data_IF_439434724034
#
_entry.id   IF_439434724034
#
_cell.length_a   1.000
_cell.length_b   1.000
_cell.length_c   1.000
_cell.angle_alpha   90.00
_cell.angle_beta   90.00
_cell.angle_gamma   90.00
#
_symmetry.space_group_name_H-M   'P 1'
#
loop_
_entity.id
_entity.type
_entity.pdbx_description
1 polymer ?
#
# COMPACT_ATOMS: atom_id res chain seq x y z
N UNK A 1 36.60 -74.95 19.92
CA UNK A 1 38.01 -74.59 19.52
C UNK A 1 38.10 -73.25 20.37
N UNK A 2 38.58 -73.58 22.05
CA UNK A 2 39.88 -73.19 22.12
C UNK A 2 40.44 -72.02 21.73
N UNK A 3 40.94 -71.03 22.66
CA UNK A 3 41.31 -70.54 23.91
C UNK A 3 40.97 -69.64 24.13
N UNK A 4 40.84 -69.47 26.15
CA UNK A 4 41.40 -69.26 27.21
C UNK A 4 42.32 -68.60 27.08
N UNK A 5 42.41 -67.82 28.50
CA UNK A 5 43.73 -67.80 29.19
C UNK A 5 44.19 -66.12 29.10
N UNK A 6 43.99 -65.29 30.66
CA UNK A 6 44.44 -65.82 31.93
C UNK A 6 44.30 -64.40 33.11
N UNK A 7 43.81 -64.93 33.97
CA UNK A 7 43.24 -63.76 34.90
C UNK A 7 45.02 -63.43 35.94
N UNK A 8 44.60 -62.63 35.99
CA UNK A 8 44.93 -62.59 37.80
C UNK A 8 44.53 -61.70 38.65
N UNK A 9 43.85 -61.84 39.85
CA UNK A 9 42.82 -61.02 40.73
C UNK A 9 44.41 -60.71 41.50
N UNK A 10 43.79 -59.60 42.60
CA UNK A 10 44.18 -59.34 43.84
C UNK A 10 44.63 -57.84 44.23
N UNK A 11 44.00 -56.87 45.18
CA UNK A 11 43.08 -57.06 46.28
C UNK A 11 43.07 -55.39 45.96
N UNK A 12 42.13 -54.93 46.65
CA UNK A 12 41.38 -55.02 48.50
C UNK A 12 40.27 -54.23 48.49
N UNK A 13 39.00 -54.75 49.13
CA UNK A 13 38.20 -54.34 49.80
C UNK A 13 38.20 -52.78 50.30
N UNK A 14 37.30 -52.46 49.80
CA UNK A 14 36.37 -50.93 51.02
C UNK A 14 35.04 -51.33 51.60
N UNK A 15 34.48 -51.57 52.33
CA UNK A 15 32.87 -52.06 52.82
C UNK A 15 31.97 -50.52 52.31
N UNK A 16 30.94 -51.35 51.50
CA UNK A 16 29.62 -50.22 50.76
C UNK A 16 28.58 -50.50 52.47
N UNK A 17 28.24 -49.00 53.07
CA UNK A 17 27.26 -49.20 53.71
C UNK A 17 26.08 -48.43 53.15
N UNK A 18 25.02 -48.84 52.69
CA UNK A 18 23.96 -48.11 51.88
C UNK A 18 22.93 -47.49 53.07
N UNK A 19 22.76 -46.19 52.81
CA UNK A 19 21.83 -45.38 53.49
C UNK A 19 21.28 -44.44 52.52
N UNK A 20 19.62 -45.17 52.52
CA UNK A 20 18.68 -44.63 51.43
C UNK A 20 17.95 -43.70 52.37
N UNK A 21 18.16 -42.01 51.93
CA UNK A 21 17.63 -41.33 52.04
C UNK A 21 16.49 -40.98 51.37
N UNK A 22 15.36 -41.07 51.64
CA UNK A 22 14.50 -40.67 50.59
C UNK A 22 14.43 -39.47 51.25
N UNK A 23 14.53 -38.41 50.08
CA UNK A 23 14.52 -36.91 50.04
C UNK A 23 12.91 -36.77 49.38
N UNK A 24 12.25 -36.39 49.85
CA UNK A 24 10.51 -36.17 49.17
C UNK A 24 11.23 -34.36 48.71
N UNK A 25 11.68 -33.66 47.54
CA UNK A 25 11.46 -32.63 47.33
C UNK A 25 10.03 -32.40 46.43
N UNK A 26 9.49 -31.62 46.79
CA UNK A 26 8.41 -30.95 47.03
C UNK A 26 8.54 -29.94 45.60
N UNK A 27 8.29 -30.91 44.27
CA UNK A 27 8.04 -29.79 43.13
C UNK A 27 7.20 -28.68 43.06
N UNK A 28 7.50 -27.91 43.81
CA UNK A 28 6.37 -26.47 42.97
C UNK A 28 6.61 -26.46 41.93
N UNK A 29 4.90 -26.80 41.19
CA UNK A 29 5.05 -26.85 39.91
C UNK A 29 4.73 -25.28 40.09
N UNK A 30 5.84 -24.34 39.36
CA UNK A 30 5.45 -23.42 39.12
C UNK A 30 5.63 -23.40 37.27
N UNK A 31 4.11 -23.21 37.62
CA UNK A 31 3.72 -22.91 36.30
C UNK A 31 3.72 -21.52 35.53
N UNK A 32 4.96 -21.39 35.48
CA UNK A 32 4.99 -19.63 34.48
C UNK A 32 3.85 -19.98 33.28
N UNK A 33 2.64 -19.47 33.64
CA UNK A 33 1.85 -19.15 32.96
C UNK A 33 2.27 -18.67 31.79
N UNK A 34 2.33 -18.97 30.30
CA UNK A 34 2.56 -18.12 29.37
C UNK A 34 1.65 -17.50 29.03
N UNK A 35 2.13 -16.12 29.31
CA UNK A 35 1.11 -14.40 29.44
C UNK A 35 1.17 -14.70 27.87
N UNK A 36 -0.24 -14.78 27.65
CA UNK A 36 -0.41 -15.21 26.17
C UNK A 36 -0.58 -13.25 25.63
N UNK A 37 0.54 -13.35 24.93
CA UNK A 37 0.86 -11.85 24.51
C UNK A 37 -0.70 -11.54 24.00
N UNK A 38 -1.42 -10.34 23.83
CA UNK A 38 -3.11 -9.92 23.98
C UNK A 38 -2.64 -9.71 22.46
N UNK A 39 -4.09 -10.25 21.65
CA UNK A 39 -4.45 -9.92 20.29
C UNK A 39 -4.32 -8.29 20.37
N UNK A 40 -3.96 -7.72 19.46
CA UNK A 40 -2.81 -6.42 18.94
C UNK A 40 -3.91 -5.95 17.45
N UNK A 41 -4.79 -5.32 17.49
CA UNK A 41 -5.53 -4.17 16.09
C UNK A 41 -4.48 -2.91 16.23
N UNK A 42 -3.35 -2.76 15.32
CA UNK A 42 -2.95 -1.47 15.23
C UNK A 42 -3.42 -0.24 13.85
N UNK A 43 -4.22 0.27 13.79
CA UNK A 43 -4.40 1.04 12.59
C UNK A 43 -3.34 2.29 12.08
N UNK A 44 -2.75 2.44 10.78
CA UNK A 44 -1.48 3.19 10.94
C UNK A 44 -1.75 4.66 10.80
N UNK A 45 -2.91 4.83 10.15
CA UNK A 45 -3.12 6.14 10.77
C UNK A 45 -4.18 6.77 12.26
N UNK A 46 -4.14 6.18 12.87
CA UNK A 46 -4.70 6.45 14.13
C UNK A 46 -6.07 5.99 14.05
N UNK A 47 -6.61 6.05 15.50
CA UNK A 47 -8.08 5.55 15.71
C UNK A 47 -8.91 6.78 15.75
N UNK A 48 -8.63 7.57 15.11
CA UNK A 48 -9.41 8.90 15.14
C UNK A 48 -9.42 9.39 12.97
N UNK A 49 -10.07 9.56 12.83
CA UNK A 49 -9.59 10.01 10.99
C UNK A 49 -10.77 10.31 10.38
N UNK A 50 -10.07 11.37 9.91
CA UNK A 50 -10.98 12.51 9.13
C UNK A 50 -11.04 12.27 7.35
N UNK A 51 -12.23 12.15 7.24
CA UNK A 51 -12.17 11.58 5.35
C UNK A 51 -13.05 12.83 4.97
N UNK A 52 -12.45 13.44 3.55
CA UNK A 52 -13.53 14.57 2.98
C UNK A 52 -13.56 15.71 3.58
N UNK A 53 -12.15 16.34 4.42
CA UNK A 53 -11.88 17.69 5.03
C UNK A 53 -11.61 18.56 3.96
N UNK A 54 -10.82 17.94 2.95
CA UNK A 54 -10.79 18.94 1.74
C UNK A 54 -10.93 18.68 0.00
N UNK A 55 -12.40 17.57 0.29
CA UNK A 55 -12.83 16.73 -0.96
C UNK A 55 -12.76 15.41 -1.04
N UNK A 56 -13.07 14.79 -2.20
CA UNK A 56 -13.49 12.97 -2.02
C UNK A 56 -12.71 12.52 -3.04
N UNK A 57 -10.99 12.38 -2.92
CA UNK A 57 -10.75 12.16 -4.00
C UNK A 57 -11.25 10.47 -4.79
N UNK A 58 -11.82 9.83 -4.48
CA UNK A 58 -12.49 8.37 -4.64
C UNK A 58 -13.91 8.08 -3.84
N UNK A 59 -14.22 7.23 -4.05
CA UNK A 59 -15.99 6.84 -3.99
C UNK A 59 -15.57 5.74 -2.33
N UNK A 60 -14.51 5.08 -2.07
CA UNK A 60 -14.44 4.47 -0.69
C UNK A 60 -13.61 5.47 0.41
N UNK A 61 -13.41 5.32 1.63
CA UNK A 61 -12.59 5.23 2.21
C UNK A 61 -11.75 4.54 2.96
N UNK A 62 -10.57 4.22 3.51
CA UNK A 62 -9.47 3.05 3.80
C UNK A 62 -9.02 3.11 5.43
N UNK A 63 -9.82 2.59 5.97
CA UNK A 63 -8.68 2.49 7.46
C UNK A 63 -7.40 1.27 6.86
N UNK A 64 -6.62 1.06 7.27
CA UNK A 64 -5.59 0.41 6.94
C UNK A 64 -5.11 -0.29 8.18
N UNK A 65 -4.60 -1.27 8.13
CA UNK A 65 -3.51 -1.74 9.70
C UNK A 65 -3.10 -3.35 9.48
N UNK A 66 -2.50 -3.58 10.44
CA UNK A 66 -1.79 -4.76 10.73
C UNK A 66 -3.08 -5.36 12.51
N UNK A 67 -3.17 -6.61 12.34
CA UNK A 67 -3.49 -7.66 13.40
C UNK A 67 -3.03 -8.60 13.70
N UNK A 68 -1.76 -8.58 15.01
CA UNK A 68 -1.03 -9.90 15.62
C UNK A 68 -1.34 -10.05 16.36
N UNK A 69 -1.14 -11.69 16.55
CA UNK A 69 -1.31 -12.39 18.00
C UNK A 69 -0.44 -13.33 17.77
N UNK A 70 0.02 -14.25 19.18
CA UNK A 70 1.41 -14.75 19.34
C UNK A 70 0.67 -16.39 19.04
N UNK A 71 -0.40 -16.55 18.84
CA UNK A 71 -1.09 -17.98 18.30
C UNK A 71 -1.37 -17.43 17.47
N UNK A 72 -1.55 -16.64 16.51
CA UNK A 72 -2.12 -16.26 14.66
C UNK A 72 -3.44 -15.34 15.27
N UNK A 73 -3.70 -14.85 14.29
CA UNK A 73 -5.26 -14.25 14.37
C UNK A 73 -6.36 -15.16 13.11
N UNK A 74 -7.38 -15.40 13.90
CA UNK A 74 -8.27 -16.85 13.20
C UNK A 74 -9.34 -16.13 12.75
N UNK A 75 -9.78 -15.00 13.15
CA UNK A 75 -10.61 -13.68 12.26
C UNK A 75 -10.49 -12.48 12.37
N UNK A 76 -10.66 -11.45 11.86
CA UNK A 76 -11.31 -10.16 12.28
C UNK A 76 -12.65 -9.68 11.70
N UNK A 77 -13.46 -8.72 12.01
CA UNK A 77 -14.56 -8.36 11.37
C UNK A 77 -15.08 -7.10 12.25
N UNK A 78 -15.49 -6.31 11.37
CA UNK A 78 -15.61 -4.72 11.41
C UNK A 78 -16.68 -4.31 11.31
N UNK A 79 -17.77 -3.63 12.55
CA UNK A 79 -18.95 -3.22 12.54
C UNK A 79 -19.05 -1.69 12.11
N UNK A 80 -19.77 -1.14 11.42
CA UNK A 80 -19.92 0.23 11.38
C UNK A 80 -21.27 0.55 11.95
N UNK A 81 -21.48 1.78 12.21
CA UNK A 81 -22.11 2.36 12.91
C UNK A 81 -23.71 1.67 13.61
N UNK A 82 -22.82 0.04 14.57
CA UNK A 82 -23.71 -0.64 14.80
C UNK A 82 -24.44 -1.85 14.03
N UNK A 83 -23.99 -1.81 12.74
CA UNK A 83 -24.37 -2.50 12.16
C UNK A 83 -23.46 -4.05 12.27
N UNK A 84 -24.38 -4.93 11.45
CA UNK A 84 -23.72 -6.36 11.75
C UNK A 84 -22.62 -6.43 10.99
N UNK A 85 -21.39 -7.13 11.69
CA UNK A 85 -20.28 -7.40 11.81
C UNK A 85 -19.83 -7.78 9.95
N UNK A 86 -19.29 -7.33 9.32
CA UNK A 86 -18.39 -7.68 7.95
C UNK A 86 -17.07 -8.33 8.41
N UNK A 87 -17.24 -9.65 7.60
CA UNK A 87 -15.32 -10.00 7.88
C UNK A 87 -14.57 -9.92 6.80
N UNK A 88 -13.22 -9.46 7.73
CA UNK A 88 -11.96 -8.75 6.69
C UNK A 88 -11.48 -10.00 6.60
N UNK A 89 -10.82 -10.36 5.04
CA UNK A 89 -9.00 -10.43 4.92
C UNK A 89 -8.04 -9.95 5.34
N UNK A 90 -7.33 -11.11 5.71
CA UNK A 90 -6.03 -11.11 6.67
C UNK A 90 -5.40 -11.69 6.28
N UNK A 91 -4.01 -10.57 6.13
CA UNK A 91 -2.34 -11.13 5.30
C UNK A 91 -2.44 -10.78 3.58
N UNK A 92 -1.57 -11.15 3.42
CA UNK A 92 -1.01 -11.25 2.14
C UNK A 92 -2.23 -11.64 1.02
N UNK A 93 -2.80 -10.70 0.25
CA UNK A 93 -3.37 -10.92 -1.14
C UNK A 93 -3.01 -10.84 -2.15
N UNK A 94 -1.72 -10.79 -2.50
CA UNK A 94 -0.91 -10.85 -3.62
C UNK A 94 -1.01 -9.17 -4.46
N UNK A 95 -1.51 -8.17 -3.50
CA UNK A 95 -2.46 -7.21 -4.58
C UNK A 95 -2.17 -6.07 -3.05
N UNK A 96 -3.67 -5.62 -2.77
CA UNK A 96 -3.35 -4.43 -1.49
C UNK A 96 -3.48 -4.94 -0.34
N UNK A 97 -3.38 -6.24 0.22
CA UNK A 97 -2.95 -6.84 1.64
C UNK A 97 -1.40 -7.05 1.10
N UNK A 98 0.08 -6.62 1.87
CA UNK A 98 1.25 -7.52 1.64
C UNK A 98 1.64 -8.33 2.76
N UNK A 99 1.99 -8.13 4.04
CA UNK A 99 2.47 -8.99 5.14
C UNK A 99 1.14 -9.49 5.92
N UNK A 100 1.70 -10.47 6.36
CA UNK A 100 0.68 -11.25 7.32
C UNK A 100 -0.14 -10.23 8.53
N UNK A 101 -1.33 -10.52 8.51
CA UNK A 101 -2.06 -9.67 9.52
C UNK A 101 -2.97 -8.53 8.82
N UNK A 102 -2.08 -7.92 7.57
CA UNK A 102 -2.33 -6.93 7.14
C UNK A 102 -4.03 -7.13 6.62
N UNK A 103 -4.60 -5.90 7.18
CA UNK A 103 -6.09 -5.39 6.66
C UNK A 103 -6.12 -3.95 6.22
N UNK A 104 -7.48 -4.10 5.04
CA UNK A 104 -8.21 -2.94 4.62
C UNK A 104 -9.92 -2.75 4.78
N UNK A 105 -10.28 -1.90 5.67
CA UNK A 105 -11.39 -1.71 5.72
C UNK A 105 -12.17 -0.50 4.48
N UNK A 106 -11.66 -0.77 3.78
CA UNK A 106 -12.32 -0.21 2.40
C UNK A 106 -14.08 0.03 1.70
N UNK A 107 -14.60 1.11 2.72
CA UNK A 107 -16.02 1.32 3.11
C UNK A 107 -16.21 2.01 2.24
N UNK A 108 -17.54 2.15 1.31
CA UNK A 108 -18.31 2.72 0.50
C UNK A 108 -18.74 4.13 0.95
N UNK A 109 -18.21 5.12 0.54
CA UNK A 109 -18.76 6.29 1.39
C UNK A 109 -19.99 6.67 1.49
N UNK A 110 -21.12 5.94 0.63
CA UNK A 110 -22.54 5.75 1.00
C UNK A 110 -23.26 5.37 2.32
N UNK A 111 -22.27 4.18 2.82
CA UNK A 111 -22.64 3.93 3.73
C UNK A 111 -22.52 5.00 5.52
N UNK A 112 -21.52 5.86 5.05
CA UNK A 112 -21.63 7.09 6.15
C UNK A 112 -22.17 8.01 6.32
N UNK A 113 -22.25 8.10 7.72
CA UNK A 113 -23.46 9.67 8.18
C UNK A 113 -22.54 10.64 7.52
N UNK A 114 -22.50 11.82 7.44
CA UNK A 114 -22.06 13.43 7.50
C UNK A 114 -22.00 13.41 8.80
N UNK A 115 -20.80 13.87 9.39
CA UNK A 115 -20.13 13.99 10.81
C UNK A 115 -19.31 12.42 11.03
N UNK A 116 -20.00 12.75 12.66
CA UNK A 116 -19.62 11.05 13.15
C UNK A 116 -20.25 9.98 12.47
N UNK A 117 -18.84 8.94 12.88
CA UNK A 117 -19.19 7.64 12.33
C UNK A 117 -18.29 6.78 13.29
N UNK A 118 -19.19 5.59 13.68
CA UNK A 118 -18.13 4.67 14.41
C UNK A 118 -17.92 3.06 13.57
N UNK A 119 -16.45 2.69 14.12
CA UNK A 119 -16.25 1.61 12.82
C UNK A 119 -15.69 0.40 14.51
N UNK A 120 -16.21 -0.50 14.89
CA UNK A 120 -15.90 -1.08 15.85
C UNK A 120 -14.81 -2.70 14.90
N UNK A 121 -13.56 -2.58 15.19
CA UNK A 121 -13.33 -4.27 15.07
C UNK A 121 -13.30 -4.95 16.02
N UNK A 122 -13.66 -6.06 15.57
CA UNK A 122 -13.95 -7.48 16.31
C UNK A 122 -12.59 -8.37 16.10
N UNK A 123 -11.86 -8.83 16.91
CA UNK A 123 -10.80 -9.85 16.35
C UNK A 123 -11.10 -11.52 17.28
N UNK A 124 -10.34 -12.35 16.86
CA UNK A 124 -10.49 -13.36 17.50
C UNK A 124 -9.11 -14.47 17.61
N UNK A 125 -8.11 -14.79 18.37
CA UNK A 125 -6.97 -15.43 18.10
C UNK A 125 -7.25 -17.15 17.37
N UNK A 126 -6.12 -17.79 17.60
CA UNK A 126 -6.17 -18.89 17.31
C UNK A 126 -6.65 -19.88 18.52
N UNK A 127 -5.89 -19.11 19.55
CA UNK A 127 -6.59 -19.92 20.87
C UNK A 127 -7.95 -19.23 21.33
N UNK A 128 -8.66 -18.97 20.70
CA UNK A 128 -9.85 -18.33 21.37
C UNK A 128 -10.26 -17.51 22.46
N UNK A 129 -9.18 -16.45 22.03
CA UNK A 129 -9.13 -15.21 22.73
C UNK A 129 -9.52 -14.10 21.68
N UNK A 130 -10.56 -12.96 22.30
CA UNK A 130 -11.04 -12.02 21.54
C UNK A 130 -10.56 -10.82 21.98
N UNK A 131 -10.87 -9.84 21.24
CA UNK A 131 -10.29 -8.46 21.45
C UNK A 131 -11.22 -7.17 20.54
N UNK A 132 -11.87 -6.39 21.13
CA UNK A 132 -12.31 -5.32 20.79
C UNK A 132 -11.78 -3.75 20.46
N UNK A 133 -11.86 -3.01 19.39
CA UNK A 133 -11.47 -1.67 19.25
C UNK A 133 -12.45 -0.44 18.93
N UNK A 134 -12.64 0.28 18.88
CA UNK A 134 -13.49 1.20 18.81
C UNK A 134 -12.53 2.38 18.00
N UNK A 135 -13.14 2.67 16.82
CA UNK A 135 -12.56 3.58 15.49
C UNK A 135 -13.25 4.90 15.40
N UNK A 136 -13.16 6.02 15.40
CA UNK A 136 -13.92 7.01 15.06
C UNK A 136 -13.57 7.42 13.89
N UNK A 137 -14.22 7.55 12.90
CA UNK A 137 -14.40 8.09 11.50
C UNK A 137 -15.64 9.74 11.74
N UNK A 138 -14.77 10.21 11.31
CA UNK A 138 -14.80 11.78 10.99
C UNK A 138 -15.71 11.99 9.26
N UNK A 139 -16.32 12.16 8.82
CA UNK A 139 -17.12 12.36 7.93
C UNK A 139 -17.71 13.63 6.73
N UNK A 140 -16.73 14.18 5.66
CA UNK A 140 -17.47 15.36 5.31
C UNK A 140 -17.79 15.36 3.88
N UNK A 141 -18.97 15.47 3.05
CA UNK A 141 -19.22 15.48 2.31
C UNK A 141 -19.82 16.68 0.64
N UNK A 142 -19.55 17.69 1.54
CA UNK A 142 -19.69 18.91 1.30
C UNK A 142 -18.72 19.66 0.75
N UNK A 143 -17.09 19.17 0.76
CA UNK A 143 -16.52 20.40 0.85
C UNK A 143 -15.74 19.56 -0.72
N UNK A 144 -14.84 20.49 -1.24
CA UNK A 144 -14.44 20.40 -3.12
C UNK A 144 -12.81 21.06 -2.95
N UNK A 145 -12.18 19.46 -3.04
CA UNK A 145 -10.53 19.92 -3.54
C UNK A 145 -10.17 20.83 -4.57
N UNK A 146 -9.78 21.98 -3.79
CA UNK A 146 -9.10 23.11 -4.52
C UNK A 146 -8.49 23.08 -5.76
N UNK A 147 -8.50 22.72 -7.03
CA UNK A 147 -7.76 23.01 -7.93
C UNK A 147 -7.41 24.75 -8.58
N UNK A 148 -6.19 24.79 -8.90
CA UNK A 148 -4.69 24.82 -8.29
C UNK A 148 -4.29 24.01 -6.94
N UNK A 149 -4.08 23.29 -6.69
CA UNK A 149 -3.69 22.54 -5.24
C UNK A 149 -2.26 22.05 -4.98
N UNK A 150 -1.49 22.65 -4.07
CA UNK A 150 0.05 21.94 -4.06
C UNK A 150 0.35 21.59 -1.89
N UNK A 151 0.97 20.34 -2.06
CA UNK A 151 1.55 20.00 -0.48
C UNK A 151 3.15 20.43 -0.67
N UNK A 152 3.57 20.45 0.57
CA UNK A 152 5.00 20.55 0.97
C UNK A 152 5.07 19.81 2.17
N UNK A 153 5.43 18.65 2.36
CA UNK A 153 5.11 17.75 3.21
C UNK A 153 6.18 18.13 4.25
N UNK A 154 7.14 19.03 4.17
CA UNK A 154 7.66 19.24 5.52
C UNK A 154 6.83 20.31 6.59
N UNK A 155 6.06 20.63 5.97
CA UNK A 155 4.57 21.61 6.22
C UNK A 155 3.45 20.49 7.32
N UNK A 156 3.85 19.26 6.85
CA UNK A 156 2.21 18.04 6.85
C UNK A 156 2.47 17.37 8.09
N UNK A 157 1.70 17.24 9.40
CA UNK A 157 1.66 16.96 9.86
C UNK A 157 1.20 15.42 10.24
N UNK A 158 0.27 15.28 9.33
CA UNK A 158 -0.26 13.94 9.10
C UNK A 158 -1.01 13.75 7.65
N UNK A 159 -0.77 12.89 7.24
CA UNK A 159 -0.62 12.78 5.83
C UNK A 159 -2.95 12.94 5.17
N UNK A 160 -3.36 12.34 5.77
CA UNK A 160 -5.10 12.46 6.00
C UNK A 160 -5.16 14.12 5.50
N UNK A 161 -4.51 14.97 6.22
CA UNK A 161 -4.99 16.66 6.05
C UNK A 161 -4.41 17.08 4.64
N UNK A 162 -3.63 16.44 3.74
CA UNK A 162 -3.45 17.20 2.61
C UNK A 162 -3.88 15.86 1.42
N UNK A 163 -4.19 14.56 1.46
CA UNK A 163 -3.85 13.68 0.70
C UNK A 163 -4.32 12.53 1.45
N UNK A 164 -4.99 11.81 0.27
CA UNK A 164 -6.40 10.06 0.77
C UNK A 164 -5.32 9.00 0.60
N UNK A 165 -4.89 8.40 2.12
CA UNK A 165 -3.78 7.41 1.87
C UNK A 165 -5.30 6.33 1.42
N UNK A 166 -4.94 5.61 0.26
CA UNK A 166 -5.82 4.52 -0.16
C UNK A 166 -5.23 3.11 -0.14
N UNK A 167 -4.03 3.17 -0.19
CA UNK A 167 -3.18 1.74 0.04
C UNK A 167 -1.90 1.67 0.45
N UNK A 168 -1.23 0.99 1.10
CA UNK A 168 -0.27 0.98 2.01
C UNK A 168 0.15 1.73 3.11
N UNK A 169 1.61 1.32 3.79
CA UNK A 169 1.76 2.25 5.16
C UNK A 169 2.71 3.45 4.56
N UNK A 170 2.33 4.70 4.63
CA UNK A 170 3.06 5.70 4.67
C UNK A 170 3.53 6.68 5.58
N UNK A 171 4.85 6.81 5.44
CA UNK A 171 5.55 8.26 6.51
C UNK A 171 5.74 9.52 5.51
N UNK A 172 5.55 10.26 5.80
CA UNK A 172 6.11 11.84 6.07
C UNK A 172 8.13 12.00 6.87
N UNK A 173 8.98 12.10 5.62
CA UNK A 173 9.75 12.41 6.04
C UNK A 173 10.41 13.40 5.47
N UNK A 174 11.92 13.89 6.33
CA UNK A 174 12.54 15.23 5.30
C UNK A 174 12.10 15.47 3.94
N UNK A 175 12.63 14.07 3.52
CA UNK A 175 12.84 14.25 1.70
C UNK A 175 11.09 14.08 0.83
N UNK A 176 10.47 13.89 1.98
CA UNK A 176 9.01 13.74 1.03
C UNK A 176 8.17 13.09 1.78
N UNK A 177 7.15 12.27 0.96
CA UNK A 177 6.42 10.99 1.14
C UNK A 177 6.95 9.69 1.02
N UNK A 178 7.35 8.86 2.02
CA UNK A 178 8.00 7.21 1.42
C UNK A 178 6.54 6.39 1.90
N UNK A 179 6.90 5.67 1.04
CA UNK A 179 6.07 3.80 1.74
C UNK A 179 7.12 3.05 2.07
N UNK A 180 6.49 2.95 3.13
CA UNK A 180 7.56 1.69 4.21
C UNK A 180 7.45 0.00 3.62
N UNK A 181 6.09 -0.11 2.90
CA UNK A 181 5.99 -1.52 2.54
C UNK A 181 6.27 -1.56 0.75
N UNK A 182 7.22 -2.53 0.11
CA UNK A 182 7.57 -2.99 -0.70
C UNK A 182 6.44 -3.50 -1.67
N UNK A 183 5.27 -3.53 -2.36
CA UNK A 183 4.56 -4.70 -2.94
C UNK A 183 3.41 -4.03 -4.06
N UNK A 184 2.84 -4.73 -4.47
CA UNK A 184 1.59 -4.62 -5.35
C UNK A 184 0.77 -3.50 -4.99
N UNK A 185 1.03 -2.04 -5.89
CA UNK A 185 0.49 -0.65 -6.00
C UNK A 185 0.69 -0.11 -4.12
N UNK A 186 0.70 0.56 -3.61
CA UNK A 186 0.92 1.49 -2.36
C UNK A 186 0.73 3.08 -3.44
N UNK A 187 -0.50 3.40 -3.23
CA UNK A 187 -1.11 4.75 -3.29
C UNK A 187 -1.04 5.35 -2.73
N UNK A 188 -1.35 6.92 -2.73
CA UNK A 188 -1.96 8.17 -2.27
C UNK A 188 -2.97 8.58 -3.38
N UNK A 189 -3.94 9.01 -2.84
CA UNK A 189 -4.79 9.89 -3.84
C UNK A 189 -4.89 11.60 -3.47
N UNK A 190 -4.65 12.16 -4.46
CA UNK A 190 -4.46 13.79 -4.55
C UNK A 190 -5.86 14.69 -5.20
N UNK A 191 -6.29 14.99 -4.38
CA UNK A 191 -7.55 15.77 -5.39
C UNK A 191 -8.85 15.42 -5.33
N UNK A 192 -9.87 15.78 -6.02
CA UNK A 192 -10.92 15.87 -5.50
C UNK A 192 -11.58 14.31 -6.79
N UNK A 193 -12.70 13.95 -6.78
CA UNK A 193 -13.61 13.03 -7.98
C UNK A 193 -14.24 14.03 -8.94
N UNK A 194 -14.24 15.18 -8.54
CA UNK A 194 -14.75 15.95 -9.72
C UNK A 194 -13.57 16.81 -10.45
N UNK A 195 -12.42 16.25 -10.26
CA UNK A 195 -11.17 17.10 -11.29
C UNK A 195 -10.98 16.42 -13.00
N UNK A 196 -11.18 17.75 -13.59
CA UNK A 196 -11.14 17.22 -15.20
C UNK A 196 -9.53 16.98 -15.84
N UNK A 197 -9.22 18.20 -16.11
CA UNK A 197 -8.06 18.83 -16.52
C UNK A 197 -7.24 19.29 -15.47
N UNK A 198 -5.97 18.57 -15.67
CA UNK A 198 -5.00 19.36 -14.64
C UNK A 198 -3.35 18.70 -15.05
N UNK A 199 -2.64 19.33 -14.53
CA UNK A 199 -1.11 18.95 -14.31
C UNK A 199 -0.64 18.44 -13.30
N UNK A 200 0.05 17.37 -13.27
CA UNK A 200 0.63 16.91 -11.52
C UNK A 200 2.31 17.13 -11.97
N UNK A 201 3.08 18.01 -10.95
CA UNK A 201 4.09 18.05 -10.75
C UNK A 201 4.64 17.41 -9.73
N UNK A 202 5.76 16.63 -9.16
CA UNK A 202 6.51 16.19 -8.15
C UNK A 202 7.84 15.83 -8.50
N UNK A 203 8.41 15.46 -7.41
CA UNK A 203 10.07 14.83 -7.74
C UNK A 203 9.34 13.20 -7.31
N UNK A 204 10.46 12.27 -7.69
CA UNK A 204 10.64 10.94 -7.05
C UNK A 204 12.04 10.11 -6.89
N UNK A 205 12.02 9.86 -6.11
CA UNK A 205 13.51 9.02 -5.71
C UNK A 205 13.36 7.51 -5.47
N UNK A 206 14.10 6.83 -6.18
CA UNK A 206 13.79 5.76 -5.98
C UNK A 206 15.38 5.14 -5.50
N UNK A 207 14.33 4.33 -4.46
CA UNK A 207 15.26 3.94 -3.28
C UNK A 207 16.11 2.13 -3.28
N UNK A 208 14.76 1.01 -3.57
CA UNK A 208 14.77 -0.13 -4.56
C UNK A 208 13.91 -0.65 -4.53
N UNK A 209 13.52 -1.67 -5.41
CA UNK A 209 12.07 -2.37 -6.31
C UNK A 209 12.34 -3.64 -5.59
N UNK A 210 11.38 -3.98 -6.11
CA UNK A 210 11.69 -5.74 -6.45
C UNK A 210 11.32 -6.01 -7.88
N UNK A 211 12.50 -7.10 -8.53
CA UNK A 211 12.73 -7.04 -9.71
C UNK A 211 11.32 -7.56 -9.86
N UNK A 212 11.07 -7.16 -11.76
CA UNK A 212 9.91 -7.83 -12.08
C UNK A 212 9.80 -9.35 -12.56
N UNK A 213 8.78 -10.06 -12.75
CA UNK A 213 8.39 -11.42 -12.50
C UNK A 213 7.38 -11.62 -12.71
N UNK A 214 7.07 -13.01 -13.68
CA UNK A 214 6.16 -13.51 -13.97
C UNK A 214 5.38 -13.65 -12.93
N UNK A 215 4.20 -13.17 -12.89
CA UNK A 215 2.97 -12.96 -11.92
C UNK A 215 2.74 -12.28 -10.85
N UNK A 216 2.21 -12.13 -9.80
CA UNK A 216 1.90 -11.55 -8.52
C UNK A 216 3.07 -11.43 -7.41
N UNK A 217 3.44 -10.27 -6.75
CA UNK A 217 2.79 -9.54 -6.89
C UNK A 217 3.70 -8.48 -8.01
N UNK A 218 3.81 -8.45 -8.53
CA UNK A 218 5.08 -8.07 -9.70
C UNK A 218 4.30 -8.14 -11.28
N UNK A 219 3.96 -8.41 -11.93
CA UNK A 219 3.19 -9.18 -12.81
C UNK A 219 4.38 -8.09 -14.01
N UNK A 220 5.57 -8.85 -13.80
CA UNK A 220 6.49 -8.10 -14.80
C UNK A 220 6.44 -6.96 -15.03
N UNK A 221 6.01 -5.91 -14.12
CA UNK A 221 5.99 -4.69 -13.87
C UNK A 221 6.83 -4.42 -12.46
N UNK A 222 7.90 -3.12 -12.16
CA UNK A 222 7.43 -2.65 -11.38
C UNK A 222 7.65 -0.92 -11.38
N UNK A 223 7.27 -0.07 -11.03
CA UNK A 223 7.24 1.27 -10.93
C UNK A 223 6.92 2.56 -10.17
N UNK A 224 7.18 3.26 -10.57
CA UNK A 224 6.10 4.70 -9.87
C UNK A 224 5.93 5.08 -10.97
N UNK A 225 4.44 5.74 -10.76
CA UNK A 225 3.81 6.65 -11.46
C UNK A 225 3.03 7.50 -10.83
N UNK A 226 2.07 8.59 -11.59
CA UNK A 226 1.07 9.40 -11.75
C UNK A 226 -0.32 8.71 -12.61
N UNK A 227 -1.18 8.04 -11.66
CA UNK A 227 -2.63 8.18 -12.38
C UNK A 227 -3.17 9.05 -12.21
N UNK A 228 -4.15 9.33 -13.25
CA UNK A 228 -5.27 10.85 -13.80
C UNK A 228 -6.00 10.05 -13.52
N UNK A 229 -7.33 11.36 -13.45
CA UNK A 229 -8.94 10.97 -13.55
C UNK A 229 -9.03 9.53 -12.79
N UNK A 230 -9.04 8.70 -11.49
CA UNK A 230 -9.19 7.61 -10.70
C UNK A 230 -10.41 8.37 -9.96
N UNK A 231 -11.46 7.74 -10.11
CA UNK A 231 -12.63 7.70 -9.01
C UNK A 231 -13.19 6.63 -8.26
N UNK A 232 -11.42 5.85 -8.08
CA UNK A 232 -11.60 4.71 -6.90
C UNK A 232 -11.79 3.52 -7.19
N UNK A 233 -11.82 2.35 -6.60
CA UNK A 233 -11.54 1.30 -6.78
C UNK A 233 -13.10 0.58 -7.46
N UNK A 234 -13.66 -0.11 -7.95
CA UNK A 234 -14.84 -0.19 -8.67
C UNK A 234 -15.66 -1.85 -7.73
N UNK A 235 -16.54 -1.87 -7.67
CA UNK A 235 -17.52 -3.18 -7.23
C UNK A 235 -16.56 -4.64 -7.89
N UNK A 236 -16.41 -5.68 -6.85
CA UNK A 236 -16.54 -7.00 -7.12
C UNK A 236 -16.47 -7.68 -6.19
N UNK A 237 -16.18 -9.06 -5.90
CA UNK A 237 -16.20 -10.32 -4.93
C UNK A 237 -15.60 -9.99 -4.24
N UNK A 238 -14.44 -9.22 -4.28
CA UNK A 238 -13.34 -9.49 -3.05
C UNK A 238 -12.92 -8.29 -2.08
N UNK A 239 -12.34 -8.95 -0.88
CA UNK A 239 -12.19 -7.87 0.02
C UNK A 239 -10.96 -7.76 0.91
N UNK A 240 -10.30 -6.60 0.27
CA UNK A 240 -10.57 -5.41 -0.15
C UNK A 240 -11.05 -5.91 -1.44
N UNK A 241 -11.73 -4.42 -2.21
CA UNK A 241 -11.92 -4.50 -3.65
C UNK A 241 -10.68 -4.26 -4.39
N UNK A 242 -10.58 -5.07 -5.75
CA UNK A 242 -9.46 -5.02 -6.33
C UNK A 242 -9.28 -4.43 -7.88
N UNK A 243 -10.79 -4.51 -8.34
CA UNK A 243 -11.18 -4.08 -9.70
C UNK A 243 -11.00 -2.40 -9.40
N UNK A 244 -9.79 -1.93 -9.92
CA UNK A 244 -9.14 -0.63 -9.73
C UNK A 244 -9.08 0.46 -11.21
N UNK A 245 -10.24 -0.43 -12.54
CA UNK A 245 -10.39 0.58 -13.54
C UNK A 245 -12.37 0.33 -13.28
N UNK A 246 -12.63 1.06 -14.14
CA UNK A 246 -12.30 2.01 -14.83
C UNK A 246 -11.32 2.73 -13.99
N UNK A 247 -10.55 3.81 -14.81
CA UNK A 247 -9.91 4.87 -14.81
C UNK A 247 -9.03 5.66 -15.82
N UNK A 248 -8.87 7.12 -15.83
CA UNK A 248 -8.62 7.73 -17.09
C UNK A 248 -7.37 6.88 -17.15
N UNK A 249 -5.97 6.97 -17.01
CA UNK A 249 -4.97 6.15 -17.27
C UNK A 249 -3.80 6.87 -16.23
N UNK A 250 -3.16 5.30 -16.25
CA UNK A 250 -1.49 5.49 -15.09
C UNK A 250 -0.86 5.85 -16.44
N UNK A 251 0.24 7.06 -16.25
CA UNK A 251 1.54 6.92 -16.85
C UNK A 251 2.59 6.10 -15.69
N UNK A 252 3.00 5.36 -15.98
CA UNK A 252 3.80 4.24 -15.37
C UNK A 252 5.40 4.66 -16.05
N UNK A 253 6.46 5.20 -14.88
CA UNK A 253 8.09 4.98 -15.25
C UNK A 253 8.06 3.60 -14.97
N UNK A 254 8.29 2.72 -16.12
CA UNK A 254 8.86 1.11 -15.71
C UNK A 254 10.33 1.15 -15.18
N UNK A 255 11.06 -0.12 -14.30
CA UNK A 255 12.14 -0.55 -14.02
C UNK A 255 12.43 -1.57 -14.69
N UNK A 256 13.73 -1.77 -14.81
CA UNK A 256 13.70 -3.02 -15.38
C UNK A 256 15.04 -3.69 -14.37
N UNK A 257 15.02 -5.11 -14.13
CA UNK A 257 15.94 -5.74 -13.36
C UNK A 257 17.61 -5.10 -13.03
N UNK A 258 18.05 -4.18 -14.04
CA UNK A 258 19.47 -3.84 -14.60
C UNK A 258 19.39 -2.48 -14.70
N UNK A 259 17.65 -1.99 -14.31
CA UNK A 259 18.06 0.13 -14.79
C UNK A 259 18.37 0.48 -15.68
N UNK A 260 18.65 -0.02 -16.88
CA UNK A 260 19.29 0.13 -18.11
C UNK A 260 18.38 0.07 -19.37
N UNK A 261 16.93 -0.07 -19.32
CA UNK A 261 16.28 0.07 -20.39
C UNK A 261 14.38 0.19 -19.51
N UNK A 262 14.60 0.99 -18.52
CA UNK A 262 13.71 1.96 -18.05
C UNK A 262 12.95 3.11 -19.22
N UNK A 263 11.63 2.85 -18.81
CA UNK A 263 10.60 4.16 -20.09
C UNK A 263 9.03 4.03 -19.57
N UNK A 264 8.53 4.69 -20.29
CA UNK A 264 7.01 5.20 -19.83
C UNK A 264 6.35 4.31 -20.67
N UNK A 265 5.49 4.06 -20.02
CA UNK A 265 3.91 3.39 -20.75
C UNK A 265 2.79 4.21 -20.13
N UNK A 266 1.65 4.33 -20.95
CA UNK A 266 0.29 5.32 -20.41
C UNK A 266 -0.62 3.95 -20.72
N UNK A 267 -1.30 3.87 -19.52
CA UNK A 267 -2.23 2.40 -19.50
C UNK A 267 -3.74 2.87 -18.67
N UNK A 268 -4.61 2.21 -18.77
CA UNK A 268 -6.05 2.10 -18.09
C UNK A 268 -6.66 0.93 -17.29
N UNK A 269 -6.48 -0.20 -17.68
CA UNK A 269 -6.67 -1.36 -17.35
C UNK A 269 -6.44 -2.46 -18.75
N UNK A 270 -7.13 -3.55 -18.14
CA UNK A 270 -7.17 -4.89 -19.07
C UNK A 270 -8.09 -4.63 -19.93
N UNK A 271 -7.59 -4.90 -21.22
CA UNK A 271 -8.75 -5.11 -22.05
C UNK A 271 -8.41 -6.33 -22.61
N UNK A 272 -9.48 -7.10 -23.17
CA UNK A 272 -9.72 -8.24 -23.63
C UNK A 272 -9.36 -8.25 -25.23
N UNK A 273 -9.70 -6.99 -26.19
CA UNK A 273 -9.46 -6.93 -27.61
C UNK A 273 -8.75 -5.78 -27.62
N UNK A 274 -8.33 -5.27 -26.84
CA UNK A 274 -7.78 -3.56 -27.09
C UNK A 274 -5.98 -3.89 -27.32
N UNK A 275 -5.14 -3.31 -27.71
CA UNK A 275 -3.62 -2.77 -27.49
C UNK A 275 -3.61 -2.87 -25.88
N UNK A 276 -2.86 -2.90 -24.91
CA UNK A 276 -2.36 -3.17 -23.52
C UNK A 276 -2.14 -1.85 -22.79
N UNK A 277 -2.26 -0.55 -24.13
CA UNK A 277 -1.43 0.29 -23.79
C UNK A 277 -1.90 1.68 -24.61
N UNK A 278 -2.13 2.94 -24.39
CA UNK A 278 -2.38 4.22 -25.28
C UNK A 278 -1.15 4.62 -25.72
N UNK A 279 0.10 4.40 -25.30
CA UNK A 279 1.23 4.43 -25.51
C UNK A 279 2.44 3.72 -24.66
N UNK A 280 3.61 3.41 -25.27
CA UNK A 280 5.06 2.80 -24.89
C UNK A 280 5.58 3.57 -25.46
N UNK A 281 7.14 3.92 -24.86
CA UNK A 281 8.13 4.51 -25.24
C UNK A 281 8.80 3.69 -26.34
N UNK A 282 9.52 4.04 -27.26
CA UNK A 282 10.17 2.95 -28.22
C UNK A 282 11.74 2.63 -27.66
N UNK A 283 12.05 1.87 -27.45
CA UNK A 283 13.97 1.45 -27.33
C UNK A 283 14.63 2.52 -27.70
N UNK A 284 14.39 3.39 -28.34
CA UNK A 284 15.59 4.39 -28.87
C UNK A 284 15.55 5.23 -27.67
N UNK A 285 14.28 5.35 -26.86
CA UNK A 285 14.45 6.28 -26.11
C UNK A 285 14.81 5.78 -24.41
N UNK A 286 14.99 4.34 -24.25
CA UNK A 286 15.21 3.62 -23.21
C UNK A 286 15.99 4.44 -22.45
N UNK A 287 16.19 4.62 -21.38
CA UNK A 287 16.94 5.26 -20.74
C UNK A 287 17.44 4.53 -19.37
N UNK A 288 18.42 4.94 -18.63
CA UNK A 288 19.27 4.40 -17.35
C UNK A 288 18.39 4.97 -16.23
N UNK A 289 18.15 4.36 -14.72
CA UNK A 289 18.01 4.66 -13.91
C UNK A 289 19.13 4.79 -12.58
N UNK A 290 19.52 5.66 -11.81
CA UNK A 290 20.26 5.25 -10.69
C UNK A 290 19.52 5.71 -9.29
N UNK A 291 19.50 4.26 -8.58
CA UNK A 291 18.58 4.56 -7.27
C UNK A 291 19.44 5.45 -6.15
N UNK A 292 18.48 6.03 -5.22
CA UNK A 292 18.85 7.50 -4.80
C UNK A 292 19.18 8.42 -5.50
N UNK A 293 18.64 8.55 -6.26
CA UNK A 293 18.90 9.84 -7.51
C UNK A 293 17.92 10.65 -7.53
N UNK A 294 17.46 11.66 -7.54
CA UNK A 294 15.80 12.83 -7.03
C UNK A 294 16.00 12.81 -8.94
N UNK A 295 14.64 12.55 -9.13
CA UNK A 295 14.10 12.84 -10.48
C UNK A 295 12.94 14.40 -10.61
N UNK A 296 12.59 14.77 -11.63
CA UNK A 296 11.62 15.81 -11.75
C UNK A 296 10.25 14.82 -12.33
N UNK A 297 9.28 14.26 -11.81
CA UNK A 297 8.07 13.46 -12.47
C UNK A 297 7.06 14.73 -12.43
N UNK A 298 6.10 14.45 -14.14
CA UNK A 298 5.46 15.53 -14.57
C UNK A 298 4.50 14.33 -15.30
N UNK A 299 3.27 14.84 -14.75
CA UNK A 299 1.95 14.54 -15.42
C UNK A 299 1.18 15.18 -16.25
N UNK A 300 0.22 15.07 -17.36
CA UNK A 300 -0.81 16.21 -17.79
C UNK A 300 -2.15 15.01 -17.92
N UNK A 301 -3.18 15.37 -17.77
CA UNK A 301 -4.51 15.06 -18.30
C UNK A 301 -5.56 16.21 -18.96
N UNK A 302 -5.49 16.15 -20.64
CA UNK A 302 -6.06 17.21 -21.07
C UNK A 302 -7.29 16.48 -22.35
N UNK A 303 -8.65 17.01 -21.92
CA UNK A 303 -9.61 16.55 -22.47
C UNK A 303 -9.76 17.57 -23.99
N UNK A 304 -9.77 16.44 -24.75
CA UNK A 304 -9.39 17.30 -26.72
C UNK A 304 -10.72 17.14 -27.21
N UNK A 305 -10.97 18.03 -28.41
CA UNK A 305 -12.14 18.07 -29.58
C UNK A 305 -12.10 16.99 -29.82
N UNK A 306 -13.84 16.66 -30.03
CA UNK A 306 -14.27 15.11 -30.22
C UNK A 306 -14.34 14.44 -28.66
N UNK A 307 -14.22 14.92 -27.60
CA UNK A 307 -14.33 14.01 -26.69
C UNK A 307 -13.26 13.10 -26.02
N UNK A 308 -11.89 13.07 -26.95
CA UNK A 308 -10.80 12.28 -26.63
C UNK A 308 -10.35 13.14 -25.13
N UNK A 309 -9.01 12.38 -25.03
CA UNK A 309 -8.06 12.62 -23.57
C UNK A 309 -6.44 12.39 -24.33
N UNK A 310 -6.33 13.39 -24.30
CA UNK A 310 -4.25 12.96 -24.35
C UNK A 310 -3.82 13.15 -22.48
N UNK A 311 -3.07 12.20 -22.42
CA UNK A 311 -2.35 12.08 -21.44
C UNK A 311 -0.80 12.18 -21.94
N UNK A 312 -0.41 12.85 -21.17
CA UNK A 312 1.38 13.22 -21.01
C UNK A 312 2.18 13.05 -20.36
N UNK A 313 3.81 12.44 -20.07
CA UNK A 313 4.55 12.13 -18.72
C UNK A 313 5.67 12.41 -19.48
N UNK A 314 6.58 13.18 -18.20
CA UNK A 314 7.64 13.03 -18.30
C UNK A 314 8.91 12.87 -17.06
N UNK A 315 10.00 12.85 -17.35
CA UNK A 315 10.86 12.23 -16.27
C UNK A 315 12.16 12.92 -16.79
N UNK A 316 12.73 13.41 -15.36
CA UNK A 316 14.28 14.52 -15.74
C UNK A 316 14.49 14.41 -14.58
N UNK A 317 16.45 14.33 -14.68
CA UNK A 317 17.12 14.49 -13.31
C UNK A 317 16.60 15.80 -12.42
N UNK A 318 16.61 15.52 -11.46
CA UNK A 318 16.74 16.91 -10.08
C UNK A 318 17.60 18.35 -10.43
N UNK A 319 17.57 19.26 -10.79
CA UNK A 319 18.26 20.34 -10.80
C UNK A 319 18.26 20.83 -12.62
N UNK A 320 17.84 19.80 -13.00
CA UNK A 320 18.26 20.07 -14.47
C UNK A 320 16.62 20.94 -15.01
N UNK A 321 17.40 21.77 -16.19
CA UNK A 321 15.81 22.49 -16.44
C UNK A 321 14.96 21.64 -17.27
N UNK A 322 13.97 21.93 -17.25
CA UNK A 322 12.13 21.20 -17.59
C UNK A 322 12.55 21.06 -18.92
N UNK A 323 12.52 19.57 -19.38
CA UNK A 323 12.86 19.33 -21.33
C UNK A 323 11.14 20.26 -21.57
N UNK A 324 11.15 20.65 -22.88
CA UNK A 324 10.29 21.52 -23.93
C UNK A 324 9.11 20.71 -23.90
N UNK A 325 9.53 19.18 -25.05
CA UNK A 325 9.28 17.71 -24.94
C UNK A 325 8.85 16.93 -23.80
N UNK A 326 7.43 16.37 -24.08
CA UNK A 326 7.06 15.64 -23.07
C UNK A 326 7.53 14.25 -23.82
N UNK A 327 8.30 13.38 -22.96
CA UNK A 327 8.68 12.07 -23.40
C UNK A 327 7.66 11.06 -23.82
N UNK A 328 6.54 11.12 -23.31
CA UNK A 328 5.58 9.97 -23.90
C UNK A 328 3.99 10.97 -23.89
N UNK A 329 3.44 10.71 -25.14
CA UNK A 329 1.82 11.34 -25.43
C UNK A 329 1.13 9.99 -25.21
N UNK A 330 0.04 9.77 -24.73
CA UNK A 330 -1.24 9.20 -25.09
C UNK A 330 -2.18 10.07 -25.17
N UNK A 331 -3.21 8.99 -26.28
CA UNK A 331 -4.87 9.58 -26.52
C UNK A 331 -5.47 8.14 -26.39
N UNK A 332 -6.71 8.63 -25.62
CA UNK A 332 -7.89 7.92 -25.30
C UNK A 332 -8.89 8.54 -26.20
N UNK A 333 -9.54 7.31 -27.26
CA UNK A 333 -10.64 7.94 -27.86
C UNK A 333 -11.54 7.42 -27.78
N UNK A 334 -11.64 6.62 -27.14
CA UNK A 334 -13.08 5.70 -26.42
C UNK A 334 -13.40 5.58 -24.97
N UNK A 335 -14.07 5.24 -24.44
CA UNK A 335 -14.31 4.88 -22.91
C UNK A 335 -13.83 5.77 -22.02
N UNK A 336 -13.85 7.11 -22.40
CA UNK A 336 -13.14 8.37 -20.99
C UNK A 336 -13.85 8.29 -19.76
N UNK A 337 -12.78 8.07 -18.86
CA UNK A 337 -13.24 8.21 -17.54
C UNK A 337 -12.92 9.87 -17.69
N UNK A 338 -13.70 10.73 -17.54
CA UNK A 338 -13.81 12.46 -17.94
C UNK A 338 -13.07 13.34 -16.55
N UNK A 339 -13.40 12.54 -15.29
CA UNK A 339 -12.40 13.17 -14.24
C UNK A 339 -12.51 11.94 -12.87
N UNK A 340 -11.61 13.03 -11.80
CA UNK A 340 -11.14 12.14 -10.83
C UNK A 340 -10.03 12.48 -10.62
N UNK A 341 -9.60 12.05 -9.05
CA UNK A 341 -8.36 12.13 -8.49
C UNK A 341 -6.98 12.10 -9.31
N UNK A 342 -5.95 12.81 -8.93
CA UNK A 342 -4.36 12.20 -9.31
C UNK A 342 -3.97 10.79 -7.92
N UNK A 343 -3.30 9.76 -8.52
CA UNK A 343 -2.84 9.01 -7.42
C UNK A 343 -1.14 9.13 -7.64
N UNK A 344 -0.35 9.10 -6.62
CA UNK A 344 0.81 8.81 -6.18
C UNK A 344 0.92 7.29 -6.25
N UNK A 345 1.76 6.44 -6.87
CA UNK A 345 1.89 5.27 -7.31
C UNK A 345 3.13 4.85 -6.76
N UNK A 346 3.61 3.84 -5.88
CA UNK A 346 4.50 2.97 -6.06
C UNK A 346 4.04 1.15 -6.32
N UNK A 347 4.13 0.72 -7.19
CA UNK A 347 4.11 -0.39 -7.33
C UNK A 347 5.91 -1.44 -7.96
N UNK A 348 5.50 -1.97 -6.37
CA UNK A 348 6.83 -2.64 -6.02
C UNK A 348 8.13 -1.92 -6.03
N UNK A 349 7.94 -1.33 -5.58
CA UNK A 349 8.98 -0.04 -5.42
C UNK A 349 8.90 0.56 -3.99
N UNK A 350 10.29 0.92 -3.70
CA UNK A 350 10.42 1.77 -2.50
C UNK A 350 10.81 2.98 -3.03
N UNK A 351 9.89 4.15 -3.34
CA UNK A 351 10.01 5.93 -3.47
C UNK A 351 9.95 6.73 -2.40
N UNK A 352 10.36 8.07 -2.69
CA UNK A 352 9.77 8.96 -2.04
C UNK A 352 9.29 9.61 -3.16
N UNK A 353 8.14 10.30 -2.66
CA UNK A 353 7.01 11.94 -3.68
C UNK A 353 7.90 12.91 -2.88
N UNK A 354 8.35 13.56 -3.64
CA UNK A 354 8.69 15.16 -3.13
C UNK A 354 7.32 15.70 -3.06
N UNK A 355 7.54 17.26 -2.89
CA UNK A 355 6.48 18.22 -2.78
C UNK A 355 5.80 17.65 -4.35
N UNK A 356 4.09 18.26 -3.77
CA UNK A 356 3.19 18.31 -4.80
C UNK A 356 2.59 19.56 -5.69
N UNK A 357 2.74 19.69 -6.96
CA UNK A 357 2.32 21.00 -7.02
C UNK A 357 0.81 20.47 -8.56
N UNK A 358 -0.20 20.82 -8.58
CA UNK A 358 -1.36 20.47 -9.53
C UNK A 358 -1.70 21.95 -9.86
N UNK A 359 -1.49 21.56 -11.00
CA UNK A 359 -1.99 23.04 -11.52
C UNK A 359 -3.79 22.97 -12.66
N UNK A 360 -4.43 23.62 -12.66
CA UNK A 360 -5.38 23.39 -13.67
C UNK A 360 -4.78 23.97 -14.95
N UNK A 361 -5.66 22.96 -15.76
CA UNK A 361 -5.41 23.46 -17.35
C UNK A 361 -6.25 24.07 -18.00
N UNK A 362 -6.39 25.07 -18.67
CA UNK A 362 -7.27 26.13 -19.31
C UNK A 362 -7.26 25.75 -20.82
N UNK A 363 -8.36 25.37 -21.08
CA UNK A 363 -8.24 25.01 -22.83
C UNK A 363 -8.32 26.56 -23.11
N UNK A 364 -7.18 27.12 -23.76
CA UNK A 364 -7.48 28.13 -24.95
C UNK A 364 -8.91 28.57 -25.56
#
# INVERSE_FOLDING_TARGET
>A
MKDLNRQLMIKRSFCILFLVVFCSCNFENNKRTKKNEPITVEVWYGDVQDFGKIGLPQKRINILGNAKAKSGIASLSYSLNGKSAIPLTLGSDLHRLAGTGDFNVDIDRSLLHPGKNSLKFIAKDSSDNHFEKDIRINYIDTEKWPLPYSIRWKDVKQIQDVAQVVDGHWEITKSGLHNKDVFYDRIVAIGDDTWQDYEVSTTVTFHSFTPPALGPPTYEISHAAISSRFPGYDNDSLQPHRKWYPIGATSEFRLTANLDSCRWRIYDGPKPDLPQFYAEQPVSEYRSIELNKRYNMKNRVETLEGNSTRYSAKLWAFGEEEPQQWDLVGIENDENVHKGSALLVAHNTSVTFGDVYVSKIVQD
#
